data_IF_180460263018
#
_entry.id   IF_180460263018
#
_cell.length_a   1.000
_cell.length_b   1.000
_cell.length_c   1.000
_cell.angle_alpha   90.00
_cell.angle_beta   90.00
_cell.angle_gamma   90.00
#
_symmetry.space_group_name_H-M   'P 1'
#
loop_
_entity.id
_entity.type
_entity.pdbx_description
1 polymer ?
#
# COMPACT_ATOMS: atom_id res chain seq x y z
N UNK A 1 10.71 -48.30 24.39
CA UNK A 1 11.52 -47.14 25.03
C UNK A 1 12.10 -46.52 23.86
N UNK A 2 13.45 -47.43 23.21
CA UNK A 2 13.53 -46.56 22.17
C UNK A 2 13.04 -46.04 21.08
N UNK A 3 12.03 -46.95 20.17
CA UNK A 3 11.11 -46.17 19.32
C UNK A 3 10.07 -45.23 19.56
N UNK A 4 10.24 -44.94 21.09
CA UNK A 4 9.39 -43.44 21.30
C UNK A 4 10.21 -41.94 21.61
N UNK A 5 11.91 -42.69 21.77
CA UNK A 5 12.64 -41.46 21.56
C UNK A 5 13.18 -41.35 19.84
N UNK A 6 12.92 -41.87 19.30
CA UNK A 6 12.99 -42.26 17.84
C UNK A 6 12.44 -41.25 17.00
N UNK A 7 11.19 -41.50 17.22
CA UNK A 7 9.73 -40.60 16.90
C UNK A 7 9.74 -39.15 17.91
N UNK A 8 10.46 -39.18 19.17
CA UNK A 8 10.67 -37.65 19.62
C UNK A 8 11.79 -36.90 18.71
N UNK A 9 12.65 -37.37 18.72
CA UNK A 9 13.75 -37.10 17.82
C UNK A 9 13.70 -36.39 16.48
N UNK A 10 12.82 -37.24 15.76
CA UNK A 10 12.19 -37.07 13.89
C UNK A 10 11.36 -35.98 14.54
N UNK A 11 10.23 -36.06 15.45
CA UNK A 11 9.47 -35.23 15.15
C UNK A 11 10.51 -33.27 15.92
N UNK A 12 10.87 -33.57 16.50
CA UNK A 12 11.81 -32.62 16.67
C UNK A 12 12.40 -31.66 15.70
N UNK A 13 12.88 -32.80 15.09
CA UNK A 13 13.60 -32.21 13.70
C UNK A 13 12.97 -31.89 12.69
N UNK A 14 11.87 -32.14 11.98
CA UNK A 14 10.85 -32.49 11.28
C UNK A 14 10.38 -30.72 11.53
N UNK A 15 9.99 -30.22 12.83
CA UNK A 15 9.27 -29.03 13.77
C UNK A 15 10.56 -27.81 13.58
N UNK A 16 11.98 -28.18 14.21
CA UNK A 16 13.20 -27.31 13.29
C UNK A 16 13.22 -27.00 11.76
N UNK A 17 13.37 -28.47 10.97
CA UNK A 17 13.35 -28.05 9.59
C UNK A 17 12.51 -26.96 9.00
N UNK A 18 11.03 -27.31 9.63
CA UNK A 18 9.87 -26.47 9.25
C UNK A 18 10.18 -24.81 9.61
N UNK A 19 10.38 -24.56 11.01
CA UNK A 19 10.76 -23.51 11.33
C UNK A 19 11.95 -22.58 10.94
N UNK A 20 13.30 -23.48 10.24
CA UNK A 20 14.29 -23.13 9.65
C UNK A 20 13.53 -22.58 8.16
N UNK A 21 12.72 -23.27 7.62
CA UNK A 21 12.20 -22.87 6.56
C UNK A 21 11.27 -21.85 6.07
N UNK A 22 10.31 -22.14 6.96
CA UNK A 22 9.52 -20.94 6.93
C UNK A 22 10.03 -19.44 7.47
N UNK A 23 11.09 -19.48 8.21
CA UNK A 23 12.26 -18.36 8.62
C UNK A 23 13.14 -18.36 7.32
N UNK A 24 13.70 -19.11 6.62
CA UNK A 24 14.17 -18.95 5.14
C UNK A 24 13.07 -18.29 3.78
N UNK A 25 11.85 -18.25 4.02
CA UNK A 25 10.91 -17.56 2.96
C UNK A 25 11.25 -16.46 3.81
N UNK A 26 12.40 -15.71 3.98
CA UNK A 26 12.92 -15.13 5.75
C UNK A 26 12.46 -12.97 5.39
N UNK A 27 12.78 -13.05 4.23
CA UNK A 27 13.30 -11.35 3.95
C UNK A 27 13.69 -10.78 2.69
N UNK A 28 14.79 -11.71 2.23
CA UNK A 28 15.01 -12.01 1.09
C UNK A 28 13.88 -12.02 0.17
N UNK A 29 12.92 -12.25 -0.17
CA UNK A 29 11.33 -12.75 -0.96
C UNK A 29 11.11 -11.78 -0.37
N UNK A 30 10.74 -10.99 0.52
CA UNK A 30 9.97 -9.54 1.25
C UNK A 30 11.09 -8.62 0.41
N UNK A 31 11.84 -8.74 0.46
CA UNK A 31 12.62 -7.09 -0.23
C UNK A 31 12.60 -7.31 -1.83
N UNK A 32 12.61 -8.49 -2.03
CA UNK A 32 12.06 -8.76 -4.04
C UNK A 32 10.94 -8.31 -4.25
N UNK A 33 9.83 -8.93 -3.27
CA UNK A 33 8.73 -8.42 -3.86
C UNK A 33 8.21 -6.87 -3.41
N UNK A 34 8.79 -6.39 -2.42
CA UNK A 34 8.97 -4.80 -2.28
C UNK A 34 9.44 -3.83 -3.23
N UNK A 35 10.84 -4.48 -3.55
CA UNK A 35 11.77 -3.97 -4.72
C UNK A 35 11.30 -3.31 -6.13
N UNK A 36 10.35 -4.86 -6.48
CA UNK A 36 9.41 -5.23 -7.67
C UNK A 36 8.17 -4.28 -7.41
N UNK A 37 7.56 -4.36 -6.62
CA UNK A 37 6.25 -3.22 -6.25
C UNK A 37 6.83 -1.61 -6.78
N UNK A 38 7.59 -1.28 -5.87
CA UNK A 38 8.24 -0.10 -5.86
C UNK A 38 8.91 0.38 -7.01
N UNK A 39 9.53 -0.26 -8.13
CA UNK A 39 10.16 -0.41 -9.57
C UNK A 39 8.83 -0.20 -10.30
N UNK A 40 7.14 -1.22 -10.30
CA UNK A 40 6.44 -0.77 -10.69
C UNK A 40 5.61 0.41 -10.20
N UNK A 41 5.40 0.88 -9.13
CA UNK A 41 4.78 1.61 -8.99
C UNK A 41 5.25 3.03 -9.58
N UNK A 42 6.48 3.21 -9.83
CA UNK A 42 7.45 4.36 -10.03
C UNK A 42 6.93 4.42 -11.86
N UNK A 43 7.39 2.97 -12.68
CA UNK A 43 7.17 2.88 -13.79
C UNK A 43 6.14 3.50 -14.39
N UNK A 44 4.43 3.31 -13.39
CA UNK A 44 3.01 3.83 -13.68
C UNK A 44 2.76 5.44 -12.98
N UNK A 45 3.61 5.33 -12.38
CA UNK A 45 3.89 7.47 -12.07
C UNK A 45 4.43 7.89 -13.23
N UNK A 46 5.88 7.44 -14.04
CA UNK A 46 6.33 8.62 -14.74
C UNK A 46 5.41 8.09 -16.02
N UNK A 47 4.86 6.36 -16.46
CA UNK A 47 3.87 6.51 -17.13
C UNK A 47 2.34 7.08 -17.39
N UNK A 48 1.85 7.46 -16.45
CA UNK A 48 1.03 8.48 -16.20
C UNK A 48 1.01 9.93 -16.04
N UNK A 49 2.52 10.52 -15.44
CA UNK A 49 3.19 11.78 -15.62
C UNK A 49 3.02 12.31 -17.12
N UNK A 50 3.32 10.92 -18.27
CA UNK A 50 3.63 11.19 -19.15
C UNK A 50 2.61 11.50 -20.26
N UNK A 51 1.33 10.99 -19.70
CA UNK A 51 0.26 10.99 -20.23
C UNK A 51 -0.77 11.89 -20.15
N UNK A 52 -0.94 12.38 -18.78
CA UNK A 52 -1.83 13.42 -18.26
C UNK A 52 -0.34 14.61 -17.70
N UNK A 53 0.22 15.66 -18.21
CA UNK A 53 1.22 16.50 -17.88
C UNK A 53 0.33 17.43 -17.55
N UNK A 54 -1.14 17.40 -17.50
CA UNK A 54 -1.55 18.57 -16.79
C UNK A 54 -1.96 18.49 -15.27
N UNK A 55 -1.73 17.71 -14.75
CA UNK A 55 -1.52 17.33 -13.29
C UNK A 55 -0.29 18.21 -12.55
N UNK A 56 0.45 18.63 -12.79
CA UNK A 56 1.62 19.99 -12.63
C UNK A 56 1.10 20.74 -12.36
N UNK A 57 0.19 21.39 -13.53
CA UNK A 57 -0.96 22.55 -13.15
C UNK A 57 -1.42 22.84 -12.61
N UNK A 58 -2.59 21.57 -12.22
CA UNK A 58 -3.59 21.72 -11.52
C UNK A 58 -3.09 22.06 -9.54
N UNK A 59 -1.78 21.52 -9.71
CA UNK A 59 -1.77 21.51 -7.84
C UNK A 59 -0.82 22.86 -7.86
N UNK A 60 -0.56 23.45 -9.20
CA UNK A 60 -0.01 24.82 -9.13
C UNK A 60 -1.72 25.81 -8.43
N UNK A 61 -2.54 25.73 -9.18
CA UNK A 61 -3.73 26.33 -8.80
C UNK A 61 -4.17 26.02 -7.66
N UNK A 62 -4.29 24.36 -7.04
CA UNK A 62 -4.57 24.10 -5.89
C UNK A 62 -3.84 24.65 -4.60
N UNK A 63 -2.49 24.98 -4.55
CA UNK A 63 -1.64 25.68 -4.04
C UNK A 63 -1.81 27.42 -3.85
N UNK A 64 -2.36 27.86 -5.04
CA UNK A 64 -2.71 29.60 -5.07
C UNK A 64 -4.24 29.78 -4.41
N UNK A 65 -5.01 28.51 -4.93
CA UNK A 65 -6.47 28.82 -4.25
C UNK A 65 -6.52 28.41 -2.46
N UNK A 66 -5.62 27.36 -1.74
CA UNK A 66 -5.39 26.51 -0.86
C UNK A 66 -4.77 28.19 0.34
N UNK A 67 -4.13 28.91 -0.13
CA UNK A 67 -3.88 29.76 0.88
C UNK A 67 -4.63 31.18 0.79
N UNK A 68 -5.68 31.15 -0.58
CA UNK A 68 -7.29 31.87 -0.14
C UNK A 68 -8.03 31.43 0.32
N UNK A 69 -8.28 30.36 0.71
CA UNK A 69 -8.99 29.36 1.68
C UNK A 69 -9.20 29.34 2.77
N UNK A 70 -10.36 30.02 3.70
CA UNK A 70 -10.18 29.66 5.53
C UNK A 70 -10.17 28.89 5.91
N UNK A 71 -9.39 28.41 6.53
CA UNK A 71 -8.99 27.51 7.59
C UNK A 71 -9.91 26.38 7.76
N UNK A 72 -10.79 26.73 8.12
CA UNK A 72 -11.99 26.23 8.77
C UNK A 72 -12.81 25.44 7.57
N UNK A 73 -12.81 26.07 6.50
CA UNK A 73 -12.98 25.50 5.12
C UNK A 73 -12.44 24.48 4.57
N UNK A 74 -11.03 24.59 4.48
CA UNK A 74 -10.37 23.55 4.52
C UNK A 74 -10.40 22.29 5.54
N UNK A 75 -10.58 22.36 7.13
CA UNK A 75 -10.90 21.19 7.80
C UNK A 75 -11.85 21.27 7.52
N UNK A 76 -13.38 21.52 7.03
CA UNK A 76 -14.62 20.78 6.14
C UNK A 76 -14.12 19.99 5.68
N UNK A 77 -13.56 20.75 4.46
CA UNK A 77 -12.79 19.66 3.54
C UNK A 77 -12.18 18.36 3.29
N UNK A 78 -10.97 18.21 4.46
CA UNK A 78 -10.40 17.39 4.88
C UNK A 78 -11.31 16.41 5.80
N UNK A 79 -12.36 16.85 6.79
CA UNK A 79 -13.86 16.16 7.22
C UNK A 79 -14.36 15.37 5.92
N UNK A 80 -14.88 15.71 4.88
CA UNK A 80 -15.67 15.39 3.95
C UNK A 80 -14.88 14.14 3.54
N UNK A 81 -13.58 14.82 2.99
CA UNK A 81 -12.69 14.18 2.11
C UNK A 81 -12.75 12.79 2.76
N UNK A 82 -12.16 13.00 4.24
CA UNK A 82 -12.26 11.62 5.21
C UNK A 82 -13.23 10.41 5.42
N UNK A 83 -14.51 11.39 5.62
CA UNK A 83 -15.47 10.62 5.94
C UNK A 83 -16.01 9.67 4.18
N UNK A 84 -15.48 10.58 2.78
CA UNK A 84 -15.83 9.64 1.80
C UNK A 84 -15.04 8.57 1.52
N UNK A 85 -13.45 8.58 1.59
CA UNK A 85 -12.65 7.97 1.79
C UNK A 85 -12.93 6.57 2.73
N UNK A 86 -13.32 6.70 3.60
CA UNK A 86 -13.98 5.33 4.82
C UNK A 86 -15.21 5.01 3.82
N UNK A 87 -15.88 5.71 3.68
CA UNK A 87 -17.11 5.17 2.43
C UNK A 87 -16.86 4.38 1.57
N UNK A 88 -16.03 4.44 0.83
CA UNK A 88 -15.29 4.23 -0.41
C UNK A 88 -14.70 3.09 -0.09
N UNK A 89 -13.38 2.98 0.23
CA UNK A 89 -12.45 1.63 0.93
C UNK A 89 -13.22 0.64 1.73
N UNK A 90 -13.53 0.90 2.93
CA UNK A 90 -14.25 0.36 4.07
C UNK A 90 -15.12 -0.17 3.60
N UNK A 91 -16.73 0.70 3.20
CA UNK A 91 -17.98 0.09 3.02
C UNK A 91 -18.24 -0.75 1.49
N UNK A 92 -18.29 0.50 0.12
CA UNK A 92 -17.78 -0.24 -0.82
C UNK A 92 -16.90 -1.43 -1.17
N UNK A 93 -15.88 -0.91 -0.91
CA UNK A 93 -14.44 -2.08 -1.56
C UNK A 93 -14.10 -2.97 -0.37
N UNK A 94 -14.34 -2.53 0.98
CA UNK A 94 -13.73 -3.77 1.70
C UNK A 94 -14.85 -4.79 2.38
N UNK A 95 -15.92 -4.61 2.38
CA UNK A 95 -17.56 -5.15 2.56
C UNK A 95 -17.89 -5.65 1.66
N UNK A 96 -17.69 -5.54 -0.06
CA UNK A 96 -18.69 -5.59 -1.28
C UNK A 96 -17.68 -7.14 -1.30
N UNK A 97 -16.44 -6.90 -1.84
CA UNK A 97 -15.21 -8.02 -2.49
C UNK A 97 -15.23 -9.13 -1.72
N UNK A 98 -15.55 -10.31 -2.22
CA UNK A 98 -15.48 -11.70 -1.52
C UNK A 98 -13.97 -12.34 -1.57
N UNK A 99 -13.04 -11.85 -2.02
CA UNK A 99 -11.61 -12.31 -2.01
C UNK A 99 -10.53 -11.97 -1.81
N UNK A 100 -10.37 -12.33 -0.65
CA UNK A 100 -9.11 -11.15 0.63
C UNK A 100 -7.70 -10.63 -0.74
N UNK A 101 -7.84 -11.38 -1.13
CA UNK A 101 -6.45 -11.46 -2.16
C UNK A 101 -6.58 -9.94 -3.07
N UNK A 102 -8.04 -10.07 -4.06
CA UNK A 102 -8.62 -9.33 -4.58
C UNK A 102 -8.72 -7.88 -4.05
N UNK A 103 -9.57 -8.20 -2.75
CA UNK A 103 -9.45 -6.79 -1.43
C UNK A 103 -8.36 -6.11 -1.77
N UNK A 104 -6.96 -6.30 -1.03
CA UNK A 104 -5.54 -5.99 -0.65
C UNK A 104 -5.69 -5.57 -1.58
N UNK A 105 -5.08 -6.42 -2.90
CA UNK A 105 -4.76 -5.55 -4.01
C UNK A 105 -5.63 -4.24 -4.94
N UNK A 106 -6.80 -4.47 -4.87
CA UNK A 106 -7.77 -3.47 -5.43
C UNK A 106 -7.26 -2.69 -5.06
N UNK A 107 -7.62 -2.47 -3.35
CA UNK A 107 -7.47 -1.11 -2.70
C UNK A 107 -6.29 -0.69 -2.72
N UNK A 108 -5.42 -2.00 -2.48
CA UNK A 108 -4.03 -0.75 -2.60
C UNK A 108 -3.88 -0.10 -3.55
N UNK A 109 -4.05 -0.93 -4.79
CA UNK A 109 -4.17 0.27 -6.53
C UNK A 109 -4.48 0.84 -5.90
N UNK A 110 -6.09 1.27 -6.59
CA UNK A 110 -6.98 2.35 -5.74
C UNK A 110 -6.01 3.46 -4.90
N UNK A 111 -5.81 3.04 -3.40
CA UNK A 111 -5.68 4.14 -2.61
C UNK A 111 -4.23 4.32 -3.18
N UNK A 112 -3.18 3.55 -3.89
CA UNK A 112 -2.11 4.82 -4.21
C UNK A 112 -2.24 5.52 -5.79
N UNK A 113 -3.37 5.30 -6.62
CA UNK A 113 -3.95 5.87 -7.53
C UNK A 113 -4.26 7.31 -7.41
N UNK A 114 -5.21 6.71 -6.32
CA UNK A 114 -5.95 8.00 -5.49
C UNK A 114 -4.76 9.42 -4.71
N UNK A 115 -3.70 8.69 -4.13
CA UNK A 115 -2.79 9.45 -3.42
C UNK A 115 -1.46 9.03 -4.43
N UNK A 116 -1.50 8.80 -5.17
CA UNK A 116 -0.57 8.46 -6.44
C UNK A 116 0.57 9.95 -6.44
N UNK A 117 2.15 9.42 -7.00
CA UNK A 117 3.10 10.45 -6.50
C UNK A 117 3.30 11.94 -6.87
N UNK A 118 3.03 13.02 -6.55
CA UNK A 118 2.58 14.36 -7.34
C UNK A 118 4.32 14.68 -7.00
N UNK A 119 4.92 13.86 -7.64
CA UNK A 119 6.77 13.69 -7.20
C UNK A 119 7.19 13.77 -5.95
N UNK A 120 7.91 13.26 -6.25
CA UNK A 120 9.47 12.86 -4.76
C UNK A 120 9.29 13.76 -3.92
N UNK A 121 9.37 15.24 -4.72
CA UNK A 121 9.27 16.58 -4.06
C UNK A 121 8.44 16.98 -2.70
N UNK A 122 7.49 15.64 -3.30
CA UNK A 122 6.13 16.12 -1.86
C UNK A 122 6.82 15.28 -0.99
N UNK A 123 7.61 14.81 -0.39
CA UNK A 123 7.74 13.70 0.44
C UNK A 123 9.20 14.53 1.04
N UNK A 124 9.72 15.59 0.51
CA UNK A 124 10.99 16.21 1.32
C UNK A 124 10.28 17.44 1.68
N UNK A 125 9.35 18.01 1.63
CA UNK A 125 8.70 19.02 1.98
C UNK A 125 7.42 19.16 3.06
N UNK A 126 8.35 17.90 3.61
CA UNK A 126 7.46 17.93 5.46
C UNK A 126 8.43 18.53 6.51
#
# INVERSE_FOLDING_TARGET
MLQLLLLGAAYLEITHHKTVQAKNMTLRNLLRWLLLGFVCMVAFAVFISFLFPVQARNQAVLVEVGKQVPRVIFLMFLANASALEEIVYRQLLWENLTCSFVKIGVISFLFALAHGPNQLGSWLML
#
